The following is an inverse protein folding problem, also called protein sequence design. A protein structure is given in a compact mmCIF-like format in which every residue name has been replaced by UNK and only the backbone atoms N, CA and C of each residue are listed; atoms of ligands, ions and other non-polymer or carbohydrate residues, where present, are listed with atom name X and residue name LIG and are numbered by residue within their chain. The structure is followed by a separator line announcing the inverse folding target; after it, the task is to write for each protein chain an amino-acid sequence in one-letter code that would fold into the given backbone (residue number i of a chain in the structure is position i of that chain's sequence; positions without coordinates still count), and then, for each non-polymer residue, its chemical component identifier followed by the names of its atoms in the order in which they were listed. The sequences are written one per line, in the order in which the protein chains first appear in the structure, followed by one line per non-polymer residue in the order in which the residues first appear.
data_IF_570415757612
#
_entry.id   IF_570415757612
#
_cell.length_a   1.000
_cell.length_b   1.000
_cell.length_c   1.000
_cell.angle_alpha   90.00
_cell.angle_beta   90.00
_cell.angle_gamma   90.00
#
_symmetry.space_group_name_H-M   'P 1'
#
loop_
_entity.id
_entity.type
_entity.pdbx_description
1 polymer ?
#
# COMPACT_ATOMS: atom_id res chain seq x y z
N UNK A 1 16.38 44.02 32.50
CA UNK A 1 16.68 42.80 33.44
C UNK A 1 15.72 41.69 32.95
N UNK A 2 14.35 41.90 32.60
CA UNK A 2 12.99 41.35 32.19
C UNK A 2 12.95 40.36 30.84
N UNK A 3 13.78 40.97 29.82
CA UNK A 3 13.61 40.64 28.26
C UNK A 3 14.77 39.58 28.27
N UNK A 4 15.75 39.58 28.90
CA UNK A 4 16.99 38.50 29.14
C UNK A 4 16.70 37.16 29.62
N UNK A 5 15.27 37.06 30.49
CA UNK A 5 14.64 35.61 30.83
C UNK A 5 14.09 35.14 30.26
N UNK A 6 13.35 35.66 29.21
CA UNK A 6 12.50 35.14 28.00
C UNK A 6 13.33 34.46 26.55
N UNK A 7 14.68 35.04 26.72
CA UNK A 7 15.47 34.36 26.02
C UNK A 7 15.75 33.37 26.13
N UNK A 8 16.44 32.64 27.54
CA UNK A 8 16.43 31.73 28.28
C UNK A 8 15.54 30.63 28.19
N UNK A 9 14.55 30.89 28.13
CA UNK A 9 13.29 29.73 28.17
C UNK A 9 13.18 28.93 27.23
N UNK A 10 13.52 29.98 26.05
CA UNK A 10 13.48 29.30 24.71
C UNK A 10 14.92 28.74 23.83
N UNK A 11 15.87 28.85 24.90
CA UNK A 11 17.49 27.89 24.48
C UNK A 11 17.28 26.94 25.17
N UNK A 12 17.02 26.64 26.48
CA UNK A 12 16.82 25.40 26.62
C UNK A 12 15.59 24.32 26.70
N UNK A 13 14.56 24.75 25.52
CA UNK A 13 13.82 23.92 24.99
C UNK A 13 14.28 22.80 24.16
N UNK A 14 15.26 22.54 23.77
CA UNK A 14 15.88 21.57 22.77
C UNK A 14 16.48 20.00 23.96
N UNK A 15 15.96 19.39 23.73
CA UNK A 15 16.36 18.18 25.21
C UNK A 15 16.11 18.71 26.50
N UNK A 16 15.09 19.41 26.51
CA UNK A 16 14.21 19.28 27.54
C UNK A 16 13.09 18.09 27.84
N UNK A 17 12.50 17.37 29.11
CA UNK A 17 11.80 16.54 29.15
C UNK A 17 10.58 16.21 28.09
N UNK A 18 9.61 17.74 28.33
CA UNK A 18 9.07 18.18 27.42
C UNK A 18 9.00 17.83 25.93
N UNK A 19 10.13 17.91 24.99
CA UNK A 19 10.61 18.15 23.78
C UNK A 19 10.73 16.76 23.52
N UNK A 20 11.64 15.99 25.02
CA UNK A 20 11.28 14.45 24.55
C UNK A 20 10.72 13.65 23.88
N UNK A 21 9.50 13.65 25.35
CA UNK A 21 8.11 13.00 25.52
C UNK A 21 7.16 13.54 23.95
N UNK A 22 7.11 15.15 23.35
CA UNK A 22 7.11 14.87 22.52
C UNK A 22 7.33 14.32 20.95
N UNK A 23 9.04 14.26 21.02
CA UNK A 23 9.66 13.86 19.88
C UNK A 23 9.42 12.05 19.50
N UNK A 24 9.58 11.57 21.15
CA UNK A 24 8.90 10.38 21.21
C UNK A 24 7.71 9.85 20.91
N UNK A 25 6.67 10.70 21.13
CA UNK A 25 5.12 10.65 20.71
C UNK A 25 5.29 10.56 19.41
N UNK A 26 5.66 11.36 18.55
CA UNK A 26 5.55 11.85 17.02
C UNK A 26 6.42 10.99 16.58
N UNK A 27 7.77 10.57 16.86
CA UNK A 27 8.62 9.09 16.25
C UNK A 27 7.76 8.33 16.26
N UNK A 28 7.14 7.65 17.52
CA UNK A 28 6.11 6.28 17.39
C UNK A 28 4.87 6.48 16.47
N UNK A 29 4.14 7.93 16.17
CA UNK A 29 2.80 8.05 15.60
C UNK A 29 3.50 7.55 14.01
N UNK A 30 5.03 8.45 13.94
CA UNK A 30 5.61 8.49 12.50
C UNK A 30 5.95 6.36 11.73
N UNK A 31 6.11 6.06 12.85
CA UNK A 31 6.50 4.61 12.83
C UNK A 31 5.45 3.67 12.39
N UNK A 32 4.28 3.86 13.72
CA UNK A 32 2.77 3.30 13.15
C UNK A 32 2.23 3.48 11.90
N UNK A 33 2.05 4.49 11.42
CA UNK A 33 1.84 5.15 10.36
C UNK A 33 2.58 4.87 8.83
N UNK A 34 3.87 4.38 9.00
CA UNK A 34 4.65 3.76 8.23
C UNK A 34 4.54 2.31 8.03
N UNK A 35 4.56 1.53 9.06
CA UNK A 35 4.11 0.20 9.47
C UNK A 35 2.69 0.07 8.64
N UNK A 36 1.52 0.89 9.02
CA UNK A 36 0.35 0.75 7.88
C UNK A 36 0.41 0.99 6.76
N UNK A 37 1.06 1.59 6.18
CA UNK A 37 0.99 1.90 5.26
C UNK A 37 2.38 0.57 4.07
N UNK A 38 2.91 0.38 4.75
CA UNK A 38 3.83 -0.84 4.57
C UNK A 38 3.01 -2.27 4.44
N UNK A 39 1.78 -2.59 4.98
CA UNK A 39 0.90 -3.56 5.15
C UNK A 39 -0.10 -3.10 4.29
N UNK A 40 -0.63 -2.22 4.30
CA UNK A 40 -1.39 -1.67 2.66
C UNK A 40 -0.69 -1.97 1.56
N UNK A 41 0.67 -1.43 1.32
CA UNK A 41 1.27 -2.09 -0.16
C UNK A 41 1.46 -3.16 0.11
N UNK A 42 1.73 -3.89 1.19
CA UNK A 42 1.68 -5.39 0.88
C UNK A 42 0.22 -6.46 1.11
N UNK A 43 -0.81 -6.10 1.07
CA UNK A 43 -1.88 -6.29 0.55
C UNK A 43 -2.42 -5.97 -0.80
N UNK A 44 -1.93 -4.87 -0.91
CA UNK A 44 -2.05 -4.51 -2.70
C UNK A 44 -1.29 -5.16 -3.62
N UNK A 45 -0.60 -5.60 -2.74
CA UNK A 45 0.43 -6.85 -4.08
C UNK A 45 -0.08 -8.10 -3.98
N UNK A 46 -0.15 -8.24 -2.82
CA UNK A 46 -0.77 -9.68 -2.78
C UNK A 46 -2.18 -9.94 -3.42
N UNK A 47 -2.95 -8.97 -3.20
CA UNK A 47 -4.77 -9.14 -4.40
C UNK A 47 -4.47 -8.66 -5.86
N UNK A 48 -3.12 -7.90 -6.53
CA UNK A 48 -2.82 -7.93 -7.75
C UNK A 48 -2.38 -9.25 -8.07
N UNK A 49 -1.37 -9.90 -7.51
CA UNK A 49 -1.04 -11.62 -7.60
C UNK A 49 -1.91 -12.67 -7.59
N UNK A 50 -2.79 -12.63 -6.57
CA UNK A 50 -4.34 -13.23 -6.91
C UNK A 50 -5.02 -13.39 -7.89
N UNK A 51 -5.11 -11.42 -8.01
CA UNK A 51 -6.12 -11.23 -9.08
C UNK A 51 -5.51 -12.03 -10.77
N UNK A 52 -3.72 -11.61 -10.52
CA UNK A 52 -3.22 -12.31 -12.22
C UNK A 52 -3.40 -13.64 -12.17
N UNK A 53 -3.00 -14.53 -11.00
CA UNK A 53 -3.19 -16.02 -11.25
C UNK A 53 -4.80 -16.43 -11.52
N UNK A 54 -5.77 -15.85 -10.78
CA UNK A 54 -7.00 -15.90 -11.38
C UNK A 54 -7.44 -15.79 -13.17
N UNK A 55 -6.92 -14.94 -13.72
CA UNK A 55 -7.18 -14.75 -14.70
C UNK A 55 -6.63 -15.51 -15.48
N UNK A 56 -5.09 -15.76 -15.48
CA UNK A 56 -4.15 -16.79 -15.79
C UNK A 56 -5.32 -18.10 -15.77
N UNK A 57 -5.43 -18.65 -14.73
CA UNK A 57 -6.41 -19.78 -15.01
C UNK A 57 -7.20 -19.97 -15.84
N UNK A 58 -8.30 -18.73 -15.67
CA UNK A 58 -9.29 -18.65 -16.52
C UNK A 58 -9.27 -18.87 -18.12
N UNK A 59 -8.17 -17.86 -18.56
CA UNK A 59 -7.62 -18.18 -19.90
C UNK A 59 -7.57 -19.39 -19.97
N UNK A 60 -6.52 -19.89 -19.49
CA UNK A 60 -6.18 -21.67 -19.81
C UNK A 60 -7.16 -22.57 -19.97
N UNK A 61 -8.55 -22.26 -19.05
CA UNK A 61 -9.31 -23.07 -18.98
C UNK A 61 -10.59 -22.88 -19.97
N UNK A 62 -10.45 -21.49 -20.71
CA UNK A 62 -11.50 -21.21 -22.23
C UNK A 62 -10.53 -21.75 -23.30
N UNK A 63 -9.29 -21.21 -23.64
CA UNK A 63 -8.16 -21.53 -24.60
C UNK A 63 -7.77 -22.60 -24.83
N UNK A 64 -7.29 -23.07 -23.84
CA UNK A 64 -6.48 -24.11 -23.80
C UNK A 64 -5.06 -23.60 -23.58
N UNK A 65 -4.37 -22.81 -23.68
CA UNK A 65 -3.43 -21.94 -23.80
C UNK A 65 -2.91 -21.18 -22.40
N UNK A 66 -1.55 -21.15 -22.56
CA UNK A 66 -0.91 -20.37 -21.93
C UNK A 66 -0.51 -18.75 -22.17
N UNK A 67 -1.43 -17.96 -21.73
CA UNK A 67 -1.26 -16.56 -21.74
C UNK A 67 -0.26 -16.06 -21.71
N UNK A 68 0.16 -14.83 -22.57
CA UNK A 68 1.75 -14.03 -22.28
C UNK A 68 0.92 -13.02 -21.77
N UNK A 69 2.23 -12.29 -21.40
CA UNK A 69 1.96 -11.20 -19.90
C UNK A 69 0.89 -10.34 -20.80
N UNK A 70 1.48 -9.71 -21.52
CA UNK A 70 0.07 -8.58 -21.68
C UNK A 70 -1.38 -9.00 -22.34
N UNK A 71 -1.44 -9.94 -22.87
CA UNK A 71 -3.11 -10.61 -22.57
C UNK A 71 -3.46 -10.51 -21.29
N UNK A 72 -2.76 -11.17 -20.52
CA UNK A 72 -3.24 -11.05 -18.76
C UNK A 72 -3.17 -9.23 -18.39
N UNK A 73 -2.11 -8.78 -18.57
CA UNK A 73 -2.34 -7.21 -18.60
C UNK A 73 -3.54 -6.47 -18.69
N UNK A 74 -3.76 -6.65 -20.27
CA UNK A 74 -5.16 -6.35 -20.83
C UNK A 74 -6.66 -6.39 -20.29
N UNK A 75 -6.37 -8.02 -20.01
CA UNK A 75 -7.53 -9.09 -19.34
C UNK A 75 -7.82 -8.03 -17.80
N UNK A 76 -6.76 -7.82 -17.25
CA UNK A 76 -6.94 -7.22 -15.77
C UNK A 76 -7.37 -5.26 -16.16
N UNK A 77 -6.56 -5.17 -17.16
CA UNK A 77 -6.93 -3.42 -17.36
C UNK A 77 -8.22 -3.56 -18.00
N UNK A 78 -9.24 -4.16 -18.78
CA UNK A 78 -10.08 -4.10 -19.23
C UNK A 78 -11.24 -4.89 -17.83
N UNK A 79 -11.20 -5.61 -17.08
CA UNK A 79 -12.12 -6.21 -16.40
C UNK A 79 -12.78 -7.52 -17.16
N UNK A 80 -12.16 -7.32 -18.37
CA UNK A 80 -13.00 -8.42 -19.37
C UNK A 80 -12.90 -10.43 -18.85
N UNK A 81 -12.16 -10.34 -18.15
CA UNK A 81 -11.74 -12.37 -17.49
C UNK A 81 -12.99 -12.57 -17.23
N UNK A 82 -13.85 -11.94 -16.14
CA UNK A 82 -14.70 -12.74 -15.97
C UNK A 82 -16.13 -12.93 -17.02
N UNK A 83 -16.24 -11.34 -17.46
CA UNK A 83 -17.25 -11.75 -18.98
C UNK A 83 -17.03 -13.14 -19.30
N UNK A 84 -15.62 -13.00 -20.08
CA UNK A 84 -15.09 -13.69 -21.04
C UNK A 84 -15.39 -15.63 -20.92
N UNK A 85 -15.26 -15.59 -19.38
CA UNK A 85 -15.00 -17.25 -18.81
C UNK A 85 -16.75 -17.27 -18.64
N UNK A 86 -17.83 -16.57 -18.95
CA UNK A 86 -19.38 -16.78 -18.28
C UNK A 86 -19.81 -17.30 -20.18
N UNK A 87 -18.86 -16.48 -21.05
CA UNK A 87 -19.52 -16.51 -22.18
C UNK A 87 -19.10 -17.99 -22.73
N UNK A 88 -18.11 -18.44 -22.21
CA UNK A 88 -17.70 -20.42 -22.61
C UNK A 88 -18.56 -21.14 -22.28
N UNK A 89 -18.97 -20.96 -20.64
CA UNK A 89 -20.26 -21.76 -20.42
C UNK A 89 -21.19 -21.57 -21.11
N UNK A 90 -21.66 -20.58 -22.28
CA UNK A 90 -23.05 -20.48 -22.66
C UNK A 90 -23.15 -20.89 -23.59
N UNK A 91 -21.80 -21.42 -24.44
CA UNK A 91 -21.97 -21.89 -25.94
C UNK A 91 -22.00 -23.15 -25.85
#
# INVERSE_FOLDING_TARGET
MRVSLLLRCCRDLTGSSSDRTRSSVVNGLRKKLNDSMNCFTDIRQLITAEYKETVERRYYTVTGEKADESTIDRLIATGESEMFLQKAIQE
#
